data_IF_626787265666
#
_entry.id   IF_626787265666
#
_cell.length_a   1.000
_cell.length_b   1.000
_cell.length_c   1.000
_cell.angle_alpha   90.00
_cell.angle_beta   90.00
_cell.angle_gamma   90.00
#
_symmetry.space_group_name_H-M   'P 1'
#
loop_
_entity.id
_entity.type
_entity.pdbx_description
1 polymer ?
#
# COMPACT_ATOMS: atom_id res chain seq x y z
N UNK A 1 -19.18 23.57 -16.60
CA UNK A 1 -17.79 22.67 -16.96
C UNK A 1 -17.27 22.63 -15.06
N UNK A 2 -17.64 21.05 -14.67
CA UNK A 2 -16.73 20.93 -13.22
C UNK A 2 -15.36 20.17 -13.90
N UNK A 3 -14.24 20.96 -13.72
CA UNK A 3 -13.02 20.88 -14.16
C UNK A 3 -12.95 19.73 -13.03
N UNK A 4 -12.60 18.74 -13.66
CA UNK A 4 -11.94 17.27 -12.95
C UNK A 4 -10.47 17.42 -12.48
N UNK A 5 -10.40 17.83 -11.14
CA UNK A 5 -8.67 18.00 -11.06
C UNK A 5 -8.15 16.49 -11.00
N UNK A 6 -7.57 16.76 -12.05
CA UNK A 6 -6.62 15.48 -12.08
C UNK A 6 -5.60 15.36 -11.28
N UNK A 7 -5.91 14.14 -10.40
CA UNK A 7 -4.62 13.57 -9.35
C UNK A 7 -3.66 12.78 -10.10
N UNK A 8 -2.74 13.95 -10.11
CA UNK A 8 -1.63 13.49 -10.54
C UNK A 8 -0.38 12.78 -9.35
N UNK A 9 -0.75 11.24 -9.25
CA UNK A 9 0.24 10.59 -8.65
C UNK A 9 2.09 10.39 -9.22
N UNK A 10 2.80 10.00 -8.27
CA UNK A 10 4.15 9.69 -8.49
C UNK A 10 4.43 8.63 -8.33
N UNK A 11 4.94 8.02 -8.65
CA UNK A 11 4.85 6.20 -8.03
C UNK A 11 6.75 6.04 -8.51
N UNK A 12 7.21 5.07 -7.44
CA UNK A 12 8.63 4.84 -7.29
C UNK A 12 8.50 3.18 -7.34
N UNK A 13 9.53 2.13 -7.93
CA UNK A 13 9.53 1.13 -8.01
C UNK A 13 10.97 0.96 -7.46
N UNK A 14 11.47 0.02 -6.70
CA UNK A 14 12.20 -1.02 -6.29
C UNK A 14 12.24 -2.58 -6.72
N UNK A 15 13.63 -2.93 -7.31
CA UNK A 15 13.41 -4.47 -7.99
C UNK A 15 14.77 -4.86 -7.12
N UNK A 16 14.83 -6.48 -6.43
CA UNK A 16 15.71 -7.19 -5.93
C UNK A 16 17.29 -6.98 -6.36
N UNK A 17 17.22 -6.69 -8.17
CA UNK A 17 18.47 -6.51 -8.57
C UNK A 17 19.21 -4.94 -8.36
N UNK A 18 18.21 -4.40 -7.70
CA UNK A 18 18.98 -2.75 -7.72
C UNK A 18 19.61 -3.02 -6.20
N UNK A 19 20.56 -2.38 -6.82
CA UNK A 19 21.60 -1.71 -5.53
C UNK A 19 21.52 -0.55 -4.78
N UNK A 20 20.97 0.35 -4.92
CA UNK A 20 20.43 1.36 -3.81
C UNK A 20 19.25 2.44 -4.44
N UNK A 21 19.00 3.10 -3.71
CA UNK A 21 17.41 3.78 -3.94
C UNK A 21 17.64 4.64 -5.04
N UNK A 22 18.71 4.68 -6.01
CA UNK A 22 18.72 5.51 -7.10
C UNK A 22 18.64 4.64 -7.90
N UNK A 23 18.79 3.53 -8.52
CA UNK A 23 18.10 2.21 -9.33
C UNK A 23 16.24 2.29 -9.09
N UNK A 24 15.89 3.50 -8.61
CA UNK A 24 14.56 2.83 -8.23
C UNK A 24 14.09 3.35 -10.10
N UNK A 25 13.03 2.99 -9.89
CA UNK A 25 12.29 3.24 -11.81
C UNK A 25 11.33 4.65 -10.63
N UNK A 26 11.37 5.77 -11.52
CA UNK A 26 10.24 6.93 -11.09
C UNK A 26 9.41 7.27 -12.28
N UNK A 27 7.71 7.62 -11.86
CA UNK A 27 7.35 8.48 -12.93
C UNK A 27 6.41 9.00 -11.97
N UNK A 28 5.86 9.85 -12.90
CA UNK A 28 5.11 11.12 -12.22
C UNK A 28 4.09 11.32 -13.05
N UNK A 29 3.32 11.92 -12.62
CA UNK A 29 1.84 12.94 -13.58
C UNK A 29 1.27 11.72 -13.96
N UNK A 30 0.77 10.35 -13.34
CA UNK A 30 0.37 9.34 -13.21
C UNK A 30 -1.43 9.38 -12.87
N UNK A 31 -2.08 8.94 -13.95
CA UNK A 31 -3.59 8.79 -13.11
C UNK A 31 -3.91 7.74 -12.62
N UNK A 32 -5.38 7.31 -11.73
CA UNK A 32 -5.40 6.64 -11.39
C UNK A 32 -5.06 5.09 -12.08
N UNK A 33 -5.58 5.21 -13.23
CA UNK A 33 -5.64 3.60 -14.03
C UNK A 33 -4.35 3.42 -14.30
N UNK A 34 -3.55 4.39 -14.53
CA UNK A 34 -2.04 4.66 -15.25
C UNK A 34 -1.41 3.60 -13.74
N UNK A 35 -1.43 3.94 -12.14
CA UNK A 35 -1.05 3.59 -11.11
C UNK A 35 -0.95 2.14 -11.21
N UNK A 36 -2.62 2.21 -11.30
CA UNK A 36 -3.23 0.68 -10.93
C UNK A 36 -2.39 -0.04 -11.90
N UNK A 37 -2.28 -0.16 -13.17
CA UNK A 37 -1.82 -0.44 -14.38
C UNK A 37 -0.49 -1.24 -13.86
N UNK A 38 0.48 -0.24 -13.62
CA UNK A 38 1.62 -0.65 -13.34
C UNK A 38 1.76 -1.24 -12.40
N UNK A 39 1.27 -1.40 -11.19
CA UNK A 39 1.12 -1.85 -9.94
C UNK A 39 0.85 -3.56 -10.37
N UNK A 40 0.16 -3.71 -11.40
CA UNK A 40 -0.55 -5.21 -11.86
C UNK A 40 0.67 -5.40 -13.41
N UNK A 41 1.43 -4.89 -13.69
CA UNK A 41 2.18 -4.92 -14.59
C UNK A 41 4.05 -5.44 -13.99
N UNK A 42 3.98 -5.64 -12.71
CA UNK A 42 4.74 -6.49 -11.82
C UNK A 42 4.09 -7.67 -12.12
N UNK A 43 5.47 -8.51 -12.39
CA UNK A 43 5.75 -9.72 -12.19
C UNK A 43 6.00 -10.18 -10.79
N UNK A 44 4.98 -10.26 -9.86
CA UNK A 44 5.29 -10.72 -7.94
C UNK A 44 6.06 -11.73 -8.28
N UNK A 45 5.32 -12.99 -8.55
CA UNK A 45 6.00 -14.37 -8.60
C UNK A 45 7.57 -14.50 -9.10
N UNK A 46 7.80 -13.69 -9.90
CA UNK A 46 9.45 -13.58 -10.39
C UNK A 46 9.92 -12.78 -9.74
N UNK A 47 9.33 -11.27 -9.23
CA UNK A 47 10.15 -10.92 -8.74
C UNK A 47 10.80 -11.56 -6.84
N UNK A 48 9.83 -12.36 -6.40
CA UNK A 48 9.99 -13.49 -5.03
C UNK A 48 10.87 -14.22 -5.67
N UNK A 49 11.38 -14.78 -6.46
CA UNK A 49 12.40 -15.57 -6.95
C UNK A 49 13.37 -14.97 -6.72
N UNK A 50 13.21 -14.12 -7.76
CA UNK A 50 14.76 -13.27 -7.81
C UNK A 50 14.98 -12.71 -6.27
N UNK A 51 14.60 -11.98 -5.62
CA UNK A 51 14.89 -11.76 -4.13
C UNK A 51 15.31 -12.61 -3.65
N UNK A 52 14.96 -14.23 -4.13
CA UNK A 52 15.56 -15.22 -2.99
C UNK A 52 16.59 -15.97 -3.48
N UNK A 53 16.98 -15.69 -4.99
CA UNK A 53 18.06 -16.13 -5.32
C UNK A 53 19.31 -15.38 -5.72
N UNK A 54 19.12 -13.55 -5.05
CA UNK A 54 19.78 -12.95 -5.13
C UNK A 54 20.22 -12.40 -3.93
N UNK A 55 19.55 -13.18 -2.56
CA UNK A 55 19.09 -12.24 -2.04
C UNK A 55 19.40 -11.04 -1.85
N UNK A 56 18.41 -9.94 -2.40
CA UNK A 56 18.57 -9.01 -3.20
C UNK A 56 17.34 -8.21 -2.22
N UNK A 57 17.34 -6.87 -2.45
CA UNK A 57 16.65 -5.92 -2.00
C UNK A 57 15.09 -6.23 -1.88
N UNK A 58 14.20 -5.99 -1.41
CA UNK A 58 12.78 -6.20 -1.53
C UNK A 58 12.25 -5.71 -2.33
N UNK A 59 11.24 -5.98 -3.40
CA UNK A 59 10.93 -5.53 -4.48
C UNK A 59 9.65 -4.67 -3.85
N UNK A 60 9.30 -3.58 -3.97
CA UNK A 60 8.47 -1.93 -3.52
C UNK A 60 8.15 -1.74 -4.21
N UNK A 61 6.80 -1.06 -4.09
CA UNK A 61 5.84 0.33 -4.79
C UNK A 61 5.33 1.36 -3.93
N UNK A 62 5.69 1.93 -4.45
CA UNK A 62 5.72 3.75 -3.46
C UNK A 62 4.68 3.92 -4.15
N UNK A 63 3.38 5.18 -4.02
CA UNK A 63 2.58 5.52 -4.28
C UNK A 63 2.70 6.93 -3.46
N UNK A 64 2.82 8.16 -4.45
CA UNK A 64 2.65 9.66 -3.24
C UNK A 64 1.47 9.88 -4.33
N UNK A 65 0.70 10.90 -3.29
CA UNK A 65 -0.23 11.84 -3.57
C UNK A 65 0.67 13.42 -3.65
N UNK A 66 0.50 14.26 -4.67
CA UNK A 66 1.18 14.94 -4.77
C UNK A 66 1.15 16.41 -4.06
N UNK A 67 -0.44 16.57 -3.48
CA UNK A 67 -0.90 17.83 -3.06
C UNK A 67 -0.83 17.64 -1.51
N UNK A 68 -0.91 16.17 -1.12
CA UNK A 68 -0.93 16.18 0.55
C UNK A 68 0.31 15.36 0.97
N UNK A 69 1.33 14.76 0.06
CA UNK A 69 2.59 14.45 0.86
C UNK A 69 2.03 13.09 1.26
N UNK A 70 0.63 12.56 1.41
CA UNK A 70 0.63 10.89 1.66
C UNK A 70 0.93 10.22 0.48
N UNK A 71 1.55 9.03 1.42
CA UNK A 71 1.78 7.66 0.60
C UNK A 71 1.69 6.69 0.70
N UNK A 72 1.48 5.77 -0.04
CA UNK A 72 1.02 4.12 0.66
C UNK A 72 2.36 3.40 -0.14
N UNK A 73 3.59 3.04 0.85
CA UNK A 73 4.16 1.87 0.78
C UNK A 73 3.73 0.17 0.06
N UNK A 74 3.97 -0.30 -0.52
CA UNK A 74 3.57 -1.24 -0.60
C UNK A 74 5.53 -2.26 -1.02
N UNK A 75 5.34 -3.69 0.38
CA UNK A 75 6.37 -3.72 0.45
C UNK A 75 6.58 -5.76 0.17
N UNK A 76 7.03 -6.43 -0.73
CA UNK A 76 6.61 -8.02 -0.79
C UNK A 76 7.73 -8.48 0.27
N UNK A 77 6.91 -9.47 1.04
CA UNK A 77 7.46 -10.57 1.79
C UNK A 77 7.83 -11.61 0.97
N UNK A 78 9.31 -11.68 0.49
CA UNK A 78 9.87 -12.67 -0.47
C UNK A 78 9.92 -14.19 0.52
N UNK A 79 9.67 -13.67 1.90
CA UNK A 79 10.48 -14.90 3.06
C UNK A 79 8.65 -15.24 3.72
N UNK A 80 7.81 -14.83 3.51
CA UNK A 80 6.58 -15.34 3.72
C UNK A 80 6.67 -17.09 4.09
N UNK A 81 6.16 -17.87 4.91
CA UNK A 81 6.21 -18.86 4.98
C UNK A 81 5.15 -19.36 4.58
N UNK A 82 3.93 -19.07 3.88
CA UNK A 82 2.54 -19.59 3.27
C UNK A 82 3.31 -19.33 1.07
N UNK A 83 2.65 -20.29 0.80
CA UNK A 83 3.05 -20.21 -0.81
C UNK A 83 2.34 -18.93 -1.37
N UNK A 84 0.57 -18.30 -0.54
CA UNK A 84 0.75 -17.16 -1.23
C UNK A 84 1.70 -15.78 -1.36
N UNK A 85 1.49 -15.15 -1.90
CA UNK A 85 2.13 -13.52 -1.27
C UNK A 85 1.42 -12.82 -0.53
N UNK A 86 2.44 -12.82 0.36
CA UNK A 86 2.47 -11.43 1.63
C UNK A 86 3.11 -10.33 1.15
N UNK A 87 2.54 -9.51 1.69
CA UNK A 87 3.08 -7.84 1.37
C UNK A 87 2.84 -7.24 3.01
N UNK A 88 3.47 -6.29 2.80
CA UNK A 88 3.76 -4.88 3.93
C UNK A 88 3.17 -3.64 3.37
N UNK A 89 2.35 -3.17 4.25
CA UNK A 89 2.09 -1.97 4.01
C UNK A 89 2.37 -0.65 4.88
N UNK A 90 2.96 0.35 4.44
CA UNK A 90 3.40 1.10 5.31
C UNK A 90 2.67 3.00 4.50
N UNK A 91 2.33 3.99 5.80
CA UNK A 91 1.87 4.69 4.84
C UNK A 91 2.27 5.90 6.38
N UNK A 92 2.11 7.18 5.91
CA UNK A 92 1.48 8.43 7.26
C UNK A 92 0.16 8.63 6.75
N UNK A 93 -0.60 7.43 6.30
CA UNK A 93 -2.31 8.18 6.78
C UNK A 93 -2.38 8.09 7.58
N UNK A 94 -2.84 9.12 8.64
CA UNK A 94 -3.68 9.14 9.61
C UNK A 94 -5.44 8.71 9.50
N UNK A 95 -5.70 7.49 9.97
CA UNK A 95 -7.26 7.32 9.73
C UNK A 95 -8.00 7.60 11.56
N UNK A 96 -9.20 7.53 11.45
CA UNK A 96 -10.09 7.72 12.57
C UNK A 96 -10.88 6.48 12.88
N UNK A 97 -10.06 5.83 13.63
CA UNK A 97 -10.85 4.30 13.89
C UNK A 97 -12.03 4.44 15.59
N UNK A 98 -12.85 3.45 15.34
CA UNK A 98 -13.94 3.91 16.39
C UNK A 98 -13.77 2.32 17.17
N UNK A 99 -13.21 2.91 18.41
CA UNK A 99 -13.06 1.73 19.25
C UNK A 99 -14.01 1.77 20.63
N UNK A 100 -14.76 0.38 20.49
CA UNK A 100 -15.54 0.00 21.43
C UNK A 100 -14.89 -0.08 22.94
N UNK A 101 -14.96 0.31 24.11
CA UNK A 101 -15.25 0.28 25.05
C UNK A 101 -15.66 -1.21 26.07
N UNK A 102 -15.47 -1.60 26.55
CA UNK A 102 -16.06 -3.16 26.96
C UNK A 102 -17.47 -2.93 27.88
N UNK A 103 -17.84 -1.75 27.98
CA UNK A 103 -18.71 -1.64 28.66
C UNK A 103 -20.05 -0.77 27.95
N UNK A 104 -19.67 -1.03 26.39
CA UNK A 104 -20.68 -0.87 25.22
C UNK A 104 -21.35 0.52 25.17
N UNK A 105 -21.37 1.27 26.06
CA UNK A 105 -21.95 2.24 25.96
C UNK A 105 -21.31 3.83 25.50
N UNK A 106 -20.25 3.85 25.18
CA UNK A 106 -19.79 4.76 24.37
C UNK A 106 -18.38 4.23 23.53
N UNK A 107 -18.52 4.73 22.33
CA UNK A 107 -17.31 4.53 21.17
C UNK A 107 -16.54 6.00 21.20
N UNK A 108 -15.42 5.62 21.60
CA UNK A 108 -14.37 6.61 20.94
C UNK A 108 -13.81 6.81 19.68
N UNK A 109 -13.03 7.81 19.11
CA UNK A 109 -12.52 8.05 17.88
C UNK A 109 -11.16 7.81 18.73
N UNK A 110 -10.20 7.14 17.94
CA UNK A 110 -8.80 6.90 18.20
C UNK A 110 -8.28 7.16 16.62
N UNK A 111 -6.92 7.84 17.07
CA UNK A 111 -5.88 8.11 15.22
C UNK A 111 -5.21 7.14 15.55
N UNK A 112 -4.94 6.74 14.78
CA UNK A 112 -3.83 5.58 13.93
C UNK A 112 -3.17 5.54 12.67
N UNK A 113 -2.02 5.23 12.80
CA UNK A 113 -1.03 5.36 11.13
C UNK A 113 -1.54 4.03 10.64
N UNK A 114 -1.67 4.26 9.44
CA UNK A 114 -2.54 3.00 8.41
C UNK A 114 -1.05 2.20 8.13
N UNK A 115 -1.21 0.94 9.03
CA UNK A 115 0.03 0.41 8.29
C UNK A 115 -0.46 -0.84 8.48
N UNK A 116 0.39 -2.06 7.90
CA UNK A 116 -0.73 -3.44 7.71
C UNK A 116 0.90 -4.37 7.98
N UNK A 117 1.16 -4.75 8.43
CA UNK A 117 2.73 -5.93 8.68
C UNK A 117 2.18 -6.58 7.95
N UNK A 118 0.94 -7.95 7.38
CA UNK A 118 0.73 -9.24 6.23
C UNK A 118 -0.52 -8.68 5.79
N UNK A 119 -0.31 -8.88 4.64
CA UNK A 119 -1.61 -8.76 3.43
C UNK A 119 -1.57 -9.59 2.08
N UNK A 120 -2.77 -9.80 1.99
CA UNK A 120 -2.56 -10.81 0.49
C UNK A 120 -2.64 -9.71 -0.35
N UNK A 121 -2.55 -10.63 -1.62
CA UNK A 121 -2.16 -9.37 -2.95
C UNK A 121 -3.86 -8.90 -3.27
N UNK A 122 -4.71 -9.70 -2.86
CA UNK A 122 -6.17 -8.03 -2.92
C UNK A 122 -6.67 -7.70 -1.82
N UNK A 123 -6.40 -7.58 -0.29
CA UNK A 123 -5.97 -6.65 0.42
C UNK A 123 -5.22 -5.38 -0.05
N UNK A 124 -3.67 -5.73 -0.76
CA UNK A 124 -3.24 -4.46 -1.04
C UNK A 124 -4.03 -3.57 -2.46
N UNK A 125 -4.49 -4.88 -3.22
CA UNK A 125 -5.47 -3.96 -4.72
C UNK A 125 -6.42 -3.08 -3.75
N UNK A 126 -7.23 -3.87 -3.10
CA UNK A 126 -8.39 -2.63 -2.47
C UNK A 126 -7.52 -1.20 -1.36
N UNK A 127 -6.40 -1.40 -0.87
CA UNK A 127 -5.87 -0.72 0.18
C UNK A 127 -5.48 0.54 -1.26
N UNK A 128 -4.70 0.07 -1.88
CA UNK A 128 -4.13 0.98 -3.17
C UNK A 128 -5.00 1.68 -3.74
N UNK A 129 -6.39 0.64 -4.10
CA UNK A 129 -7.15 1.69 -4.87
C UNK A 129 -8.41 2.49 -4.06
N UNK A 130 -8.44 2.31 -2.79
CA UNK A 130 -9.00 3.21 -1.60
C UNK A 130 -7.99 4.36 -1.46
N UNK A 131 -6.88 4.06 -1.63
CA UNK A 131 -5.62 5.12 -1.67
C UNK A 131 -5.86 6.39 -3.02
N UNK A 132 -5.35 5.69 -3.76
CA UNK A 132 -5.81 6.58 -5.15
C UNK A 132 -7.33 7.16 -5.30
N UNK A 133 -8.62 6.85 -4.94
CA UNK A 133 -9.27 7.59 -4.40
C UNK A 133 -9.95 8.40 -3.38
N UNK A 134 -8.65 8.68 -2.64
CA UNK A 134 -9.14 9.03 -1.33
C UNK A 134 -9.97 8.81 -0.35
N UNK A 135 -10.48 7.41 -0.33
CA UNK A 135 -11.29 7.06 0.22
C UNK A 135 -10.90 5.85 1.60
N UNK A 136 -10.86 7.23 2.64
CA UNK A 136 -10.40 6.86 4.12
C UNK A 136 -11.67 6.06 3.97
N UNK A 137 -12.90 5.99 4.06
CA UNK A 137 -13.51 5.56 5.03
C UNK A 137 -13.23 3.09 4.23
N UNK A 138 -12.55 3.68 3.33
CA UNK A 138 -12.71 1.96 3.10
C UNK A 138 -11.28 1.23 3.87
N UNK A 139 -10.41 2.43 3.60
CA UNK A 139 -9.18 2.51 4.45
C UNK A 139 -9.44 2.04 6.15
N UNK A 140 -10.32 3.13 6.60
CA UNK A 140 -10.69 2.50 8.30
C UNK A 140 -11.34 1.04 8.28
N UNK A 141 -11.99 1.09 6.90
CA UNK A 141 -12.75 -0.67 7.40
C UNK A 141 -11.50 -2.08 6.90
N UNK A 142 -10.44 -1.75 6.11
CA UNK A 142 -9.67 -2.27 6.16
C UNK A 142 -8.34 -2.86 6.86
N UNK A 143 -7.65 -1.41 7.39
CA UNK A 143 -7.29 -1.31 8.97
C UNK A 143 -7.94 -2.21 9.61
N UNK A 144 -9.69 -2.10 10.57
CA UNK A 144 -9.98 -2.36 11.19
C UNK A 144 -10.31 -4.03 11.17
N UNK A 145 -10.93 -4.99 9.78
CA UNK A 145 -10.49 -6.13 9.83
C UNK A 145 -9.24 -7.12 9.88
N UNK A 146 -8.58 -6.07 9.73
CA UNK A 146 -7.13 -6.71 9.56
C UNK A 146 -6.74 -6.93 11.40
N UNK A 147 -6.92 -6.12 12.04
CA UNK A 147 -6.55 -5.62 13.33
C UNK A 147 -7.21 -7.07 13.85
N UNK A 148 -8.64 -7.42 13.54
CA UNK A 148 -9.71 -7.97 14.17
C UNK A 148 -9.10 -9.40 14.11
N UNK A 149 -8.31 -10.09 12.45
CA UNK A 149 -7.68 -10.98 12.12
C UNK A 149 -6.50 -11.77 13.04
N UNK A 150 -6.06 -11.12 13.75
CA UNK A 150 -4.81 -10.88 14.60
C UNK A 150 -5.03 -10.75 16.63
#
# INVERSE_FOLDING_TARGET
MRFRVMSNFEIHIQYPNHTSEHDMERFSNLEIAEVLTKFESISWRRQRVLQLQLEGLSTMFKVIHPISNEFLTITLNAYAKTEDFEFKVESNITLIIPQRELFGLMTRKNKALFAIKQSTLEQIKTSLTAFLNQDRATLEDIFTQVKQAH
#
